data_IF_049693705109
#
_entry.id   IF_049693705109
#
_cell.length_a   1.000
_cell.length_b   1.000
_cell.length_c   1.000
_cell.angle_alpha   90.00
_cell.angle_beta   90.00
_cell.angle_gamma   90.00
#
_symmetry.space_group_name_H-M   'P 1'
#
loop_
_entity.id
_entity.type
_entity.pdbx_description
1 polymer ?
#
# COMPACT_ATOMS: atom_id res chain seq x y z
N UNK A 1 4.93 32.46 59.25
CA UNK A 1 3.67 32.72 58.55
C UNK A 1 3.44 31.44 57.68
N UNK A 2 2.66 30.31 57.78
CA UNK A 2 2.34 29.70 57.38
C UNK A 2 1.63 29.38 55.89
N UNK A 3 2.25 29.76 54.68
CA UNK A 3 1.32 29.42 53.39
C UNK A 3 0.79 28.73 53.11
N UNK A 4 -0.62 28.56 53.71
CA UNK A 4 -1.84 27.43 53.38
C UNK A 4 -1.21 26.33 51.52
N UNK A 5 -1.60 25.35 51.49
CA UNK A 5 -1.14 24.55 50.44
C UNK A 5 -2.93 24.41 49.93
N UNK A 6 -3.19 24.51 48.63
CA UNK A 6 -4.33 24.05 47.88
C UNK A 6 -3.59 23.10 47.21
N UNK A 7 -3.89 21.75 47.39
CA UNK A 7 -4.33 20.55 46.03
C UNK A 7 -5.12 21.02 45.30
N UNK A 8 -5.22 20.96 44.19
CA UNK A 8 -6.36 21.33 43.30
C UNK A 8 -5.90 19.65 42.38
N UNK A 9 -6.93 18.80 42.53
CA UNK A 9 -7.04 17.84 41.86
C UNK A 9 -7.93 17.68 40.64
N UNK A 10 -7.28 18.06 39.58
CA UNK A 10 -8.11 18.64 38.46
C UNK A 10 -7.96 17.79 37.22
N UNK A 11 -8.96 16.47 37.36
CA UNK A 11 -9.31 15.28 36.35
C UNK A 11 -9.44 16.21 34.90
N UNK A 12 -8.31 15.79 33.67
CA UNK A 12 -7.90 16.36 32.51
C UNK A 12 -8.21 14.95 31.97
N UNK A 13 -9.88 15.24 31.07
CA UNK A 13 -9.97 14.36 29.41
C UNK A 13 -9.04 13.35 28.98
N UNK A 14 -8.79 11.91 28.94
CA UNK A 14 -7.40 11.77 27.82
C UNK A 14 -8.65 12.31 26.42
N UNK A 15 -8.12 13.60 25.86
CA UNK A 15 -8.50 13.26 24.42
C UNK A 15 -7.58 12.75 23.46
N UNK A 16 -7.97 11.00 23.34
CA UNK A 16 -7.59 10.61 22.21
C UNK A 16 -7.75 11.11 21.36
N UNK A 17 -6.58 11.97 20.68
CA UNK A 17 -7.30 12.30 19.14
C UNK A 17 -6.99 11.17 18.56
N UNK A 18 -7.78 10.60 17.59
CA UNK A 18 -7.75 9.70 16.64
C UNK A 18 -7.08 10.72 15.55
N UNK A 19 -5.88 10.31 15.87
CA UNK A 19 -4.63 9.99 14.57
C UNK A 19 -5.18 9.30 13.53
N UNK A 20 -6.08 9.82 12.65
CA UNK A 20 -5.91 9.21 11.62
C UNK A 20 -4.88 9.40 10.54
N UNK A 21 -3.20 9.03 10.89
CA UNK A 21 -1.91 9.28 10.45
C UNK A 21 -2.75 8.61 8.97
N UNK A 22 -2.62 9.53 8.18
CA UNK A 22 -1.85 9.29 6.48
C UNK A 22 -1.05 9.67 6.87
N UNK A 23 -0.52 8.24 7.17
CA UNK A 23 0.87 7.75 7.09
C UNK A 23 1.58 8.38 5.50
N UNK A 24 2.50 9.16 5.51
CA UNK A 24 2.90 9.83 4.26
C UNK A 24 3.95 8.94 3.62
N UNK A 25 3.37 7.84 3.13
CA UNK A 25 4.16 6.68 2.57
C UNK A 25 4.86 6.82 1.13
N UNK A 26 4.52 7.57 0.71
CA UNK A 26 5.03 7.89 -1.06
C UNK A 26 6.42 7.33 -0.97
N UNK A 27 7.18 7.30 -0.12
CA UNK A 27 8.79 7.21 -0.36
C UNK A 27 9.27 5.67 0.75
N UNK A 28 8.24 5.38 1.56
CA UNK A 28 8.25 4.14 2.60
C UNK A 28 7.31 2.94 1.88
N UNK A 29 8.24 2.37 2.37
CA UNK A 29 7.31 0.45 1.90
C UNK A 29 6.26 0.33 2.78
N UNK A 30 5.02 0.15 1.79
CA UNK A 30 4.20 -0.78 2.89
C UNK A 30 4.68 -2.15 3.13
N UNK A 31 4.59 -2.73 4.09
CA UNK A 31 5.94 -3.89 4.57
C UNK A 31 4.65 -4.97 4.71
N UNK A 32 4.65 -6.29 3.87
CA UNK A 32 4.20 -7.68 3.73
C UNK A 32 2.88 -7.38 3.78
N UNK A 33 2.04 -6.59 3.12
CA UNK A 33 0.80 -6.81 2.23
C UNK A 33 0.39 -7.87 1.79
N UNK A 34 -1.05 -8.37 2.28
CA UNK A 34 -1.18 -9.62 2.02
C UNK A 34 -2.84 -9.62 1.20
N UNK A 35 -2.93 -9.81 -0.19
CA UNK A 35 -4.42 -9.95 -0.48
C UNK A 35 -4.67 -11.28 -0.96
N UNK A 36 -6.20 -11.49 -0.86
CA UNK A 36 -6.81 -12.71 -1.64
C UNK A 36 -7.07 -12.04 -2.87
N UNK A 37 -5.95 -13.01 -4.40
CA UNK A 37 -6.46 -12.03 -5.80
C UNK A 37 -7.76 -13.59 -6.14
N UNK A 38 -8.98 -12.86 -6.10
CA UNK A 38 -9.73 -14.08 -7.14
C UNK A 38 -8.80 -14.66 -8.65
N UNK A 39 -9.17 -15.87 -8.48
CA UNK A 39 -8.83 -16.33 -10.01
C UNK A 39 -9.69 -15.93 -11.33
N UNK A 40 -9.68 -17.08 -12.29
CA UNK A 40 -10.48 -17.15 -13.56
C UNK A 40 -10.75 -15.67 -14.07
N UNK A 41 -9.47 -14.87 -13.92
CA UNK A 41 -9.90 -13.54 -14.87
C UNK A 41 -10.14 -12.44 -13.60
N UNK A 42 -9.51 -12.64 -12.22
CA UNK A 42 -10.34 -11.81 -11.16
C UNK A 42 -8.86 -11.05 -10.57
N UNK A 43 -9.45 -9.82 -9.79
CA UNK A 43 -8.31 -8.76 -9.27
C UNK A 43 -8.78 -8.24 -7.98
N UNK A 44 -7.34 -7.64 -7.73
CA UNK A 44 -7.49 -6.89 -6.09
C UNK A 44 -6.50 -5.70 -6.07
N UNK A 45 -6.64 -5.00 -5.35
CA UNK A 45 -6.04 -3.90 -4.72
C UNK A 45 -5.28 -3.81 -3.98
N UNK A 46 -3.88 -3.16 -4.16
CA UNK A 46 -3.55 -2.55 -2.48
C UNK A 46 -4.01 -1.93 -2.07
N UNK A 47 -3.19 -1.42 -1.05
CA UNK A 47 -3.72 -0.39 -0.01
C UNK A 47 -3.24 1.23 -0.42
N UNK A 48 -3.56 2.16 -0.46
CA UNK A 48 -3.12 3.53 -0.98
C UNK A 48 -1.93 4.32 -0.28
N UNK A 49 -1.14 4.84 -1.39
CA UNK A 49 0.02 5.72 -0.96
C UNK A 49 -0.29 6.89 -1.93
N UNK A 50 0.19 7.79 -1.37
CA UNK A 50 0.16 9.11 -1.70
C UNK A 50 2.06 8.94 -2.48
N UNK A 51 1.51 9.38 -3.64
CA UNK A 51 2.77 9.09 -4.55
C UNK A 51 3.81 10.31 -3.90
N UNK A 52 5.46 10.23 -4.16
CA UNK A 52 6.17 11.27 -2.98
C UNK A 52 6.94 11.91 -3.97
N UNK A 53 7.12 11.53 -5.51
CA UNK A 53 8.00 11.84 -6.58
C UNK A 53 7.71 11.54 -7.99
N UNK A 54 8.39 11.42 -8.79
CA UNK A 54 8.52 11.35 -10.29
C UNK A 54 9.02 9.92 -10.43
N UNK A 55 8.60 8.91 -11.30
CA UNK A 55 9.85 8.01 -11.40
C UNK A 55 8.28 6.41 -11.31
N UNK A 56 9.14 5.10 -11.54
CA UNK A 56 8.19 4.05 -11.72
C UNK A 56 8.17 3.57 -9.37
N UNK A 57 7.12 3.08 -9.77
CA UNK A 57 6.64 2.42 -8.17
C UNK A 57 7.85 0.96 -8.07
N UNK A 58 8.49 0.63 -6.85
CA UNK A 58 8.91 -0.45 -6.60
C UNK A 58 8.03 -1.71 -5.82
N UNK A 59 8.07 -2.35 -6.18
CA UNK A 59 7.26 -3.89 -5.79
C UNK A 59 7.82 -5.25 -5.57
N UNK A 60 8.00 -5.59 -4.07
CA UNK A 60 8.94 -6.57 -4.32
C UNK A 60 7.44 -8.03 -3.51
N UNK A 61 7.94 -8.73 -4.74
CA UNK A 61 6.54 -10.12 -4.89
C UNK A 61 7.46 -11.17 -3.14
N UNK A 62 6.92 -11.43 -2.25
CA UNK A 62 7.80 -12.07 -1.43
C UNK A 62 7.46 -13.72 -1.67
N UNK A 63 8.05 -14.82 -1.60
CA UNK A 63 7.71 -16.26 -2.42
C UNK A 63 6.16 -16.94 -1.96
N UNK A 64 5.53 -16.35 -3.28
CA UNK A 64 4.43 -17.03 -2.90
C UNK A 64 4.13 -18.03 -4.08
N UNK A 65 3.22 -18.90 -3.95
CA UNK A 65 3.04 -20.30 -4.95
C UNK A 65 3.00 -19.58 -6.43
N UNK A 66 3.48 -20.73 -6.89
CA UNK A 66 3.65 -20.46 -8.24
C UNK A 66 3.33 -19.95 -9.48
N UNK A 67 2.36 -18.41 -9.41
CA UNK A 67 1.51 -17.82 -9.74
C UNK A 67 2.05 -17.17 -10.48
N UNK A 68 1.88 -16.60 -12.15
CA UNK A 68 1.77 -15.17 -12.72
C UNK A 68 0.67 -14.53 -12.43
N UNK A 69 1.10 -13.64 -12.43
CA UNK A 69 -0.03 -12.10 -11.87
C UNK A 69 0.48 -11.25 -12.75
N UNK A 70 -0.51 -10.36 -13.38
CA UNK A 70 -0.44 -8.81 -14.35
C UNK A 70 -0.28 -8.17 -12.48
N UNK A 71 0.27 -7.23 -12.68
CA UNK A 71 0.11 -5.58 -11.97
C UNK A 71 0.70 -4.45 -12.85
N UNK A 72 -0.64 -3.14 -12.30
CA UNK A 72 0.06 -2.09 -12.95
C UNK A 72 -0.25 -0.87 -11.49
N UNK A 73 0.17 -0.03 -11.60
CA UNK A 73 -0.43 0.99 -10.69
C UNK A 73 -1.14 2.14 -11.17
N UNK A 74 -2.21 2.09 -10.30
CA UNK A 74 -3.46 2.97 -10.84
C UNK A 74 -3.90 4.06 -9.86
N UNK A 75 -4.55 5.36 -9.95
CA UNK A 75 -4.81 6.22 -9.36
C UNK A 75 -5.10 7.45 -10.45
N UNK A 76 -5.42 8.44 -9.34
CA UNK A 76 -5.82 10.01 -10.49
C UNK A 76 -5.12 10.62 -11.62
N UNK A 77 -5.82 10.90 -12.36
CA UNK A 77 -4.57 11.34 -13.52
C UNK A 77 -3.82 10.70 -14.86
N UNK A 78 -3.48 9.25 -14.27
CA UNK A 78 -3.06 8.54 -15.30
C UNK A 78 -3.05 6.65 -14.80
N UNK A 79 -2.69 6.24 -15.60
CA UNK A 79 -2.89 4.65 -14.95
C UNK A 79 -1.45 4.10 -15.88
N UNK A 80 -0.89 3.21 -14.82
CA UNK A 80 0.53 2.42 -15.76
C UNK A 80 0.18 1.10 -16.52
N UNK A 81 1.40 1.36 -17.45
CA UNK A 81 1.35 -0.11 -18.08
C UNK A 81 1.02 -1.53 -17.44
N UNK A 82 0.70 -2.39 -17.77
CA UNK A 82 0.97 -3.95 -16.95
C UNK A 82 2.43 -4.29 -16.71
N UNK A 83 2.65 -4.56 -15.56
CA UNK A 83 3.99 -5.47 -15.73
C UNK A 83 3.11 -6.71 -15.35
N UNK A 84 3.45 -7.56 -16.59
CA UNK A 84 3.33 -9.19 -16.78
C UNK A 84 3.88 -10.29 -16.43
N UNK A 85 3.26 -11.14 -16.16
CA UNK A 85 4.02 -12.17 -15.39
C UNK A 85 4.83 -12.63 -13.97
N UNK A 86 4.35 -11.55 -13.75
CA UNK A 86 4.72 -11.02 -11.87
C UNK A 86 4.70 -12.30 -11.53
N UNK A 87 5.98 -13.29 -10.40
CA UNK A 87 5.98 -14.15 -9.57
C UNK A 87 6.71 -13.58 -8.81
N UNK A 88 6.29 -14.56 -7.61
CA UNK A 88 6.80 -14.49 -6.02
C UNK A 88 8.18 -15.15 -5.83
N UNK A 89 8.98 -14.16 -5.18
CA UNK A 89 10.10 -14.15 -4.68
C UNK A 89 11.11 -13.23 -5.59
N UNK A 90 10.25 -12.55 -6.94
CA UNK A 90 11.19 -11.25 -7.30
C UNK A 90 11.02 -10.30 -6.98
N UNK A 91 11.52 -9.00 -7.67
CA UNK A 91 11.05 -7.36 -7.50
C UNK A 91 10.65 -6.99 -9.01
N UNK A 92 10.18 -5.95 -9.21
CA UNK A 92 9.41 -5.36 -10.31
C UNK A 92 9.40 -4.25 -9.66
N UNK A 93 9.66 -2.75 -11.13
CA UNK A 93 9.32 -2.03 -10.91
C UNK A 93 8.26 -1.10 -12.34
N UNK A 94 6.90 -1.35 -11.88
CA UNK A 94 5.95 -0.66 -12.06
C UNK A 94 5.82 0.26 -12.94
N UNK A 95 5.37 1.00 -13.96
CA UNK A 95 5.38 2.33 -14.21
C UNK A 95 4.92 2.84 -12.97
N UNK A 96 4.62 4.40 -12.89
CA UNK A 96 3.49 5.11 -12.12
C UNK A 96 3.43 6.32 -12.59
N UNK A 97 2.75 6.69 -13.65
CA UNK A 97 2.76 7.85 -14.76
C UNK A 97 1.97 8.76 -13.54
N UNK A 98 1.44 8.30 -11.98
CA UNK A 98 0.77 9.35 -11.69
C UNK A 98 1.39 10.82 -11.38
N UNK A 99 0.55 11.86 -11.19
CA UNK A 99 1.53 12.92 -10.44
C UNK A 99 1.73 12.95 -9.23
N UNK A 100 2.96 13.73 -8.32
CA UNK A 100 3.39 14.30 -7.29
C UNK A 100 2.01 14.11 -6.67
N UNK A 101 2.04 13.64 -5.18
CA UNK A 101 1.10 14.07 -4.46
C UNK A 101 -0.63 12.86 -4.38
N UNK A 102 -0.60 12.40 -5.84
CA UNK A 102 -2.00 11.32 -5.82
C UNK A 102 -1.65 10.48 -4.95
N UNK A 103 -2.59 9.83 -5.01
CA UNK A 103 -3.51 8.75 -4.21
C UNK A 103 -2.83 7.74 -5.28
N UNK A 104 -2.14 6.36 -5.45
CA UNK A 104 -1.72 5.37 -5.99
C UNK A 104 -1.92 4.15 -5.28
N UNK A 105 -2.14 2.82 -5.73
CA UNK A 105 -2.20 1.59 -5.52
C UNK A 105 -1.94 1.01 -6.68
N UNK A 106 -1.82 -0.66 -6.11
CA UNK A 106 -0.95 -1.55 -7.10
C UNK A 106 -2.70 -2.20 -7.55
N UNK A 107 -2.83 -2.65 -8.92
CA UNK A 107 -3.82 -3.06 -9.45
C UNK A 107 -3.56 -4.55 -10.34
N UNK A 108 -3.63 -5.50 -9.17
CA UNK A 108 -2.85 -6.99 -9.57
C UNK A 108 -4.40 -7.84 -10.40
N UNK A 109 -4.11 -8.16 -11.20
CA UNK A 109 -5.13 -8.92 -11.74
C UNK A 109 -4.56 -10.56 -12.33
N UNK A 110 -5.02 -11.99 -12.27
CA UNK A 110 -5.27 -13.04 -12.49
C UNK A 110 -5.88 -13.34 -13.79
N UNK A 111 -4.78 -14.71 -14.29
CA UNK A 111 -5.08 -15.22 -15.67
C UNK A 111 -6.11 -15.77 -15.43
N UNK A 112 -7.10 -16.25 -16.74
CA UNK A 112 -8.29 -17.04 -17.03
C UNK A 112 -8.20 -18.33 -15.79
N UNK A 113 -7.12 -19.31 -16.39
CA UNK A 113 -7.03 -20.10 -15.48
C UNK A 113 -6.24 -20.52 -14.15
N UNK A 114 -5.87 -19.29 -13.75
CA UNK A 114 -5.16 -19.36 -11.98
C UNK A 114 -6.60 -19.36 -11.10
N UNK A 115 -5.81 -20.90 -10.15
CA UNK A 115 -7.04 -20.42 -9.29
C UNK A 115 -6.87 -19.54 -8.42
N UNK A 116 -7.81 -19.36 -7.00
CA UNK A 116 -7.91 -18.53 -6.24
C UNK A 116 -6.85 -18.95 -5.49
N UNK A 117 -5.95 -17.41 -4.96
CA UNK A 117 -4.43 -17.13 -4.13
C UNK A 117 -4.60 -15.99 -3.26
N UNK A 118 -3.20 -15.84 -2.51
CA UNK A 118 -3.00 -15.45 -1.80
C UNK A 118 -1.86 -14.57 -2.23
N UNK A 119 -1.55 -13.25 -2.25
CA UNK A 119 -0.21 -12.80 -3.02
C UNK A 119 -0.04 -11.93 -1.52
N UNK A 120 1.32 -11.91 -1.33
CA UNK A 120 1.80 -11.63 -0.11
C UNK A 120 3.24 -10.62 -1.09
N UNK A 121 3.55 -9.33 -0.90
CA UNK A 121 4.48 -8.35 -1.01
C UNK A 121 4.32 -6.74 -0.13
N UNK A 122 5.92 -6.39 -0.38
CA UNK A 122 5.79 -5.13 -0.01
C UNK A 122 6.26 -4.42 -1.43
N UNK A 123 5.49 -2.51 -1.04
CA UNK A 123 5.48 -2.09 -2.26
C UNK A 123 5.54 -0.22 -2.12
N UNK A 124 6.09 -0.41 -2.51
CA UNK A 124 6.40 1.91 -2.53
C UNK A 124 5.55 2.25 -4.34
N UNK A 125 4.75 3.46 -4.06
CA UNK A 125 4.49 4.39 -4.81
C UNK A 125 5.69 5.12 -5.81
N UNK A 126 6.73 5.59 -5.42
CA UNK A 126 7.62 6.35 -5.08
C UNK A 126 7.39 8.09 -5.69
#
# INVERSE_FOLDING_TARGET
>A
MLKKGKLFVGSLLSVMLLSGVVAYAGTNYTWNESRTLPGGNGNVTSSIQVKAGPGAADLSMHATAGLNVDVRTDGPGATGSYTRNVRGGNTYRPSAPQPNGSDVHLFFSSDLFSPDSTITYDWRSN
#
